data_IF_941230393156
#
_entry.id   IF_941230393156
#
_cell.length_a   1.000
_cell.length_b   1.000
_cell.length_c   1.000
_cell.angle_alpha   90.00
_cell.angle_beta   90.00
_cell.angle_gamma   90.00
#
_symmetry.space_group_name_H-M   'P 1'
#
loop_
_entity.id
_entity.type
_entity.pdbx_description
1 polymer ?
#
# COMPACT_ATOMS: atom_id res chain seq x y z
N UNK A 1 -5.44 -8.64 -6.77
CA UNK A 1 -3.92 -7.60 -6.29
C UNK A 1 -3.02 -8.62 -5.23
N UNK A 2 -2.26 -8.19 -5.06
CA UNK A 2 -1.40 -9.23 -4.18
C UNK A 2 -1.65 -9.70 -3.21
N UNK A 3 -1.66 -10.57 -2.52
CA UNK A 3 -2.64 -11.03 -0.99
C UNK A 3 -1.79 -11.00 0.12
N UNK A 4 -0.41 -11.03 -0.74
CA UNK A 4 0.60 -11.07 0.50
C UNK A 4 1.68 -10.15 0.95
N UNK A 5 2.08 -9.37 -0.06
CA UNK A 5 2.51 -8.20 0.21
C UNK A 5 1.54 -7.23 0.39
N UNK A 6 1.61 -6.40 1.49
CA UNK A 6 1.08 -5.08 2.21
C UNK A 6 2.44 -3.86 2.36
N UNK A 7 1.46 -3.15 2.97
CA UNK A 7 2.09 -1.55 2.85
C UNK A 7 1.51 -1.17 4.05
N UNK A 8 2.48 0.13 4.88
CA UNK A 8 2.82 0.44 5.82
C UNK A 8 2.32 2.10 5.30
N UNK A 9 1.78 2.68 6.08
CA UNK A 9 1.35 4.32 5.91
C UNK A 9 2.37 5.34 5.66
N UNK A 10 3.76 4.99 6.07
CA UNK A 10 5.25 5.52 5.40
C UNK A 10 5.50 4.80 4.34
N UNK A 11 4.83 3.55 3.58
CA UNK A 11 5.63 3.74 2.40
C UNK A 11 6.44 2.42 2.52
N UNK A 12 6.65 1.75 3.48
CA UNK A 12 7.18 0.18 3.83
C UNK A 12 6.71 -0.87 3.23
N UNK A 13 7.14 -2.24 2.76
CA UNK A 13 6.00 -3.34 2.50
C UNK A 13 6.87 -4.15 3.48
N UNK A 14 5.76 -4.98 3.46
CA UNK A 14 5.95 -6.46 4.33
C UNK A 14 5.04 -7.53 3.90
N UNK A 15 5.82 -8.91 3.76
CA UNK A 15 5.56 -9.93 3.82
C UNK A 15 4.46 -10.48 4.78
N UNK A 16 3.23 -10.75 4.70
CA UNK A 16 1.95 -11.01 5.18
C UNK A 16 1.83 -12.42 5.86
N UNK A 17 1.77 -13.11 4.77
CA UNK A 17 2.07 -14.60 5.27
C UNK A 17 1.02 -15.21 5.55
N UNK A 18 0.01 -14.66 5.04
CA UNK A 18 -1.53 -16.04 5.35
C UNK A 18 -2.08 -16.93 5.27
N UNK A 19 -0.75 -17.06 3.90
CA UNK A 19 -1.13 -18.50 3.21
C UNK A 19 0.08 -20.15 4.26
N UNK A 20 -0.22 -21.54 3.18
CA UNK A 20 0.68 -22.21 4.10
C UNK A 20 2.05 -21.90 3.79
N UNK A 21 2.78 -20.84 4.80
CA UNK A 21 4.18 -20.81 4.36
C UNK A 21 4.85 -20.93 5.85
N UNK A 22 5.77 -21.54 5.77
CA UNK A 22 6.81 -22.08 7.35
C UNK A 22 7.41 -20.64 7.38
N UNK A 23 7.98 -20.26 8.80
CA UNK A 23 8.49 -19.44 9.53
C UNK A 23 9.69 -18.82 8.76
N UNK A 24 10.39 -20.05 8.16
CA UNK A 24 11.81 -19.70 7.86
C UNK A 24 11.71 -19.12 6.29
N UNK A 25 10.30 -19.35 5.24
CA UNK A 25 10.15 -18.71 3.90
C UNK A 25 10.29 -17.66 4.05
N UNK A 26 8.98 -16.92 5.72
CA UNK A 26 9.18 -16.22 5.87
C UNK A 26 9.85 -14.83 6.33
N UNK A 27 10.92 -15.56 6.79
CA UNK A 27 12.41 -15.17 6.94
C UNK A 27 12.93 -14.63 6.23
N UNK A 28 13.31 -15.17 5.16
CA UNK A 28 13.68 -15.30 3.91
C UNK A 28 13.17 -14.35 3.18
N UNK A 29 12.14 -14.15 2.91
CA UNK A 29 11.07 -13.49 2.28
C UNK A 29 11.73 -11.84 2.83
N UNK A 30 11.10 -12.00 3.97
CA UNK A 30 11.84 -10.52 4.68
C UNK A 30 13.51 -9.97 4.42
N UNK A 31 14.23 -11.08 4.79
CA UNK A 31 15.47 -10.83 4.85
C UNK A 31 15.66 -10.46 3.09
N UNK A 32 15.07 -10.92 2.12
CA UNK A 32 14.92 -10.53 0.58
C UNK A 32 14.49 -8.99 0.22
N UNK A 33 13.32 -8.45 1.06
CA UNK A 33 12.95 -7.39 1.30
C UNK A 33 13.96 -6.29 1.40
N UNK A 34 14.00 -6.27 2.35
CA UNK A 34 14.92 -5.39 3.20
C UNK A 34 16.47 -5.68 3.46
N UNK A 35 17.11 -6.28 3.13
CA UNK A 35 18.64 -6.16 3.07
C UNK A 35 19.11 -6.91 1.73
N UNK A 36 18.33 -7.91 1.23
CA UNK A 36 18.90 -8.06 -0.36
C UNK A 36 18.51 -7.20 -1.15
N UNK A 37 17.30 -6.66 -1.13
CA UNK A 37 16.71 -5.87 -2.32
C UNK A 37 16.65 -4.67 -2.29
N UNK A 38 16.77 -4.29 -0.71
CA UNK A 38 17.08 -3.05 -0.23
C UNK A 38 15.26 -2.07 -0.28
N UNK A 39 14.19 -2.62 -0.44
CA UNK A 39 12.96 -2.19 -1.24
C UNK A 39 12.63 -1.19 -0.34
N UNK A 40 12.62 -1.45 1.12
CA UNK A 40 12.12 -0.20 1.82
C UNK A 40 13.12 0.66 2.57
N UNK A 41 14.55 0.93 1.53
CA UNK A 41 15.45 1.69 2.12
C UNK A 41 16.56 1.02 2.77
N UNK A 42 17.65 1.42 3.05
CA UNK A 42 18.76 0.59 4.39
C UNK A 42 18.27 1.31 5.18
N UNK A 43 18.65 0.21 6.00
CA UNK A 43 18.82 0.36 7.81
C UNK A 43 19.80 0.71 7.73
N UNK A 44 19.51 2.14 8.80
CA UNK A 44 20.96 1.87 9.47
C UNK A 44 21.37 1.98 10.89
N UNK A 45 22.56 1.87 11.99
CA UNK A 45 22.42 1.14 12.87
C UNK A 45 22.10 2.63 14.29
N UNK A 46 21.30 3.71 13.48
CA UNK A 46 20.25 3.89 14.60
C UNK A 46 19.42 3.94 15.01
N UNK A 47 18.32 2.64 13.52
CA UNK A 47 17.29 2.02 13.40
C UNK A 47 16.85 2.96 12.13
N UNK A 48 17.12 4.50 11.69
CA UNK A 48 16.67 5.01 11.17
C UNK A 48 16.88 4.25 9.23
N UNK A 49 15.87 4.66 8.76
CA UNK A 49 15.83 4.07 7.34
C UNK A 49 15.67 5.16 6.41
N UNK A 50 17.36 4.61 5.31
CA UNK A 50 17.40 5.82 4.46
C UNK A 50 17.24 5.63 3.23
N UNK A 51 16.32 6.12 2.33
CA UNK A 51 15.98 5.92 1.16
C UNK A 51 16.78 5.58 0.00
N UNK A 52 16.96 4.37 -0.91
CA UNK A 52 17.73 4.28 -2.12
C UNK A 52 17.66 5.50 -3.31
N UNK A 53 18.55 5.57 -4.23
CA UNK A 53 18.59 6.49 -5.20
C UNK A 53 17.41 5.86 -6.26
N UNK A 54 16.73 4.69 -6.56
CA UNK A 54 15.51 4.89 -6.60
C UNK A 54 14.23 5.38 -6.23
N UNK A 55 14.54 5.89 -4.84
CA UNK A 55 13.11 6.07 -4.35
C UNK A 55 11.74 5.88 -4.27
N UNK A 56 11.98 4.25 -3.98
CA UNK A 56 10.55 3.79 -3.70
C UNK A 56 9.75 3.66 -2.92
N UNK A 57 10.85 4.08 -1.05
CA UNK A 57 9.98 4.20 -0.30
C UNK A 57 9.31 5.16 -0.26
N UNK A 58 10.04 6.54 -0.68
CA UNK A 58 9.30 7.81 -0.63
C UNK A 58 8.23 7.80 -1.52
N UNK A 59 8.62 7.10 -2.87
CA UNK A 59 6.96 6.87 -3.74
C UNK A 59 6.10 6.41 -3.59
N UNK A 60 5.93 5.41 -2.90
CA UNK A 60 5.11 4.60 -1.83
C UNK A 60 4.48 5.51 -0.72
N UNK A 61 4.83 5.70 -0.23
CA UNK A 61 4.97 7.19 0.55
C UNK A 61 3.81 7.92 0.35
N UNK A 62 4.36 8.50 -0.77
CA UNK A 62 3.60 9.71 -1.18
C UNK A 62 2.39 8.91 -2.24
N UNK A 63 2.22 8.40 -2.67
CA UNK A 63 1.10 7.11 -3.19
C UNK A 63 0.21 7.15 -2.27
N UNK A 64 0.54 6.49 -0.77
CA UNK A 64 -0.51 6.07 0.10
C UNK A 64 -0.63 7.57 0.89
N UNK A 65 -0.45 8.61 0.94
CA UNK A 65 -0.51 10.00 1.53
C UNK A 65 -2.11 10.80 0.30
N UNK A 66 -1.51 10.14 -0.67
CA UNK A 66 -2.65 10.82 -1.91
C UNK A 66 -4.05 9.75 -1.78
N UNK A 67 -3.94 8.35 -1.03
CA UNK A 67 -5.02 7.60 -1.24
C UNK A 67 -5.83 8.59 -0.04
N UNK A 68 -5.18 8.29 1.04
CA UNK A 68 -5.70 8.92 2.43
C UNK A 68 -6.37 10.86 1.77
N UNK A 69 -5.69 11.44 1.14
CA UNK A 69 -6.32 12.29 0.75
C UNK A 69 -7.53 12.11 -0.12
N UNK A 70 -7.89 11.08 -0.86
CA UNK A 70 -8.75 11.01 -1.57
C UNK A 70 -9.95 10.55 -0.78
N UNK A 71 -9.58 9.56 0.64
CA UNK A 71 -10.75 9.43 1.17
C UNK A 71 -10.74 10.43 2.15
N UNK A 72 -10.18 11.84 2.70
CA UNK A 72 -10.55 12.11 3.50
C UNK A 72 -11.13 13.35 2.87
N UNK A 73 -10.90 13.35 1.14
CA UNK A 73 -11.69 14.39 0.38
C UNK A 73 -13.40 13.96 0.53
N UNK A 74 -13.48 12.77 -0.20
CA UNK A 74 -14.81 12.22 0.33
C UNK A 74 -15.40 12.12 1.35
N UNK A 75 -14.97 11.61 2.22
CA UNK A 75 -15.76 11.93 3.67
C UNK A 75 -15.72 13.27 4.02
N UNK A 76 -15.10 14.97 3.61
CA UNK A 76 -15.35 15.87 3.51
C UNK A 76 -16.67 16.21 3.11
N UNK A 77 -16.66 15.96 1.81
CA UNK A 77 -18.32 16.12 1.01
C UNK A 77 -19.41 14.98 1.49
N UNK A 78 -18.99 14.21 2.32
CA UNK A 78 -20.64 13.37 2.83
C UNK A 78 -20.34 12.13 1.83
N UNK A 79 -19.74 11.64 1.04
CA UNK A 79 -19.93 11.38 -0.37
C UNK A 79 -18.51 9.86 0.06
N UNK A 80 -18.19 9.78 1.19
CA UNK A 80 -17.45 8.52 1.74
C UNK A 80 -18.61 7.08 1.87
N UNK A 81 -18.81 6.63 0.69
CA UNK A 81 -19.57 5.09 0.25
C UNK A 81 -18.69 4.00 -0.17
N UNK A 82 -19.18 3.07 -0.48
CA UNK A 82 -18.20 1.81 -0.57
C UNK A 82 -18.60 1.90 -2.29
N UNK A 83 -19.66 2.13 -2.79
CA UNK A 83 -19.93 2.41 -3.99
C UNK A 83 -19.28 3.55 -4.73
N UNK A 84 -19.16 4.38 -3.75
CA UNK A 84 -18.03 5.93 -4.75
C UNK A 84 -16.85 5.20 -4.52
N UNK A 85 -16.22 4.42 -3.77
CA UNK A 85 -15.00 4.25 -3.50
C UNK A 85 -14.33 3.09 -4.79
N UNK A 86 -15.73 2.14 -4.94
CA UNK A 86 -15.54 1.34 -6.23
C UNK A 86 -15.59 1.51 -7.36
N UNK A 87 -16.24 3.16 -7.95
CA UNK A 87 -16.00 4.34 -8.59
C UNK A 87 -14.83 4.55 -9.09
N UNK A 88 -14.00 4.84 -7.66
CA UNK A 88 -12.81 5.37 -8.09
C UNK A 88 -11.58 4.70 -8.11
N UNK A 89 -11.78 3.50 -7.44
CA UNK A 89 -10.73 2.45 -7.91
C UNK A 89 -10.97 2.21 -9.08
N UNK A 90 -12.41 2.15 -9.84
CA UNK A 90 -12.45 1.19 -11.58
C UNK A 90 -11.79 2.31 -12.11
N UNK A 91 -12.24 3.31 -11.87
CA UNK A 91 -11.39 4.59 -12.93
C UNK A 91 -9.87 4.72 -12.56
N UNK A 92 -8.85 4.18 -11.58
CA UNK A 92 -7.57 4.17 -11.85
C UNK A 92 -7.19 2.74 -12.42
N UNK A 93 -8.18 2.16 -12.22
CA UNK A 93 -7.60 0.42 -12.51
C UNK A 93 -7.74 0.81 -14.32
N UNK A 94 -9.05 1.15 -14.87
CA UNK A 94 -9.28 1.12 -16.19
C UNK A 94 -8.48 2.55 -16.96
N UNK A 95 -7.24 3.53 -16.05
CA UNK A 95 -6.66 3.78 -16.76
C UNK A 95 -5.69 3.64 -17.95
N UNK A 96 -5.66 4.51 -19.19
CA UNK A 96 -5.12 3.56 -20.38
C UNK A 96 -3.46 3.83 -19.90
N UNK A 97 -3.15 5.05 -18.78
CA UNK A 97 -1.50 5.16 -18.36
C UNK A 97 -1.95 5.05 -16.63
N UNK A 98 -1.70 4.15 -16.01
CA UNK A 98 -1.19 4.36 -14.95
C UNK A 98 -0.26 5.17 -14.15
N UNK A 99 -0.57 5.85 -12.98
CA UNK A 99 0.40 6.50 -12.64
C UNK A 99 1.37 5.46 -11.53
N UNK A 100 2.78 5.70 -11.78
CA UNK A 100 4.08 4.72 -10.40
C UNK A 100 2.71 4.75 -9.39
N UNK A 101 3.14 3.82 -8.63
CA UNK A 101 2.64 3.17 -7.57
C UNK A 101 1.07 3.24 -7.47
N UNK A 102 0.16 3.10 -8.62
CA UNK A 102 -1.20 3.21 -8.75
C UNK A 102 -1.89 1.89 -7.36
N UNK A 103 -1.07 0.71 -7.53
CA UNK A 103 -0.92 -0.48 -6.63
C UNK A 103 -1.08 -0.23 -5.38
N UNK A 104 -0.48 0.94 -4.57
CA UNK A 104 -0.21 1.20 -3.23
C UNK A 104 -2.05 2.35 -3.10
N UNK A 105 -2.26 2.70 -3.77
CA UNK A 105 -3.29 3.67 -3.90
C UNK A 105 -4.29 2.96 -3.89
N UNK A 106 -4.95 1.63 -4.97
CA UNK A 106 -5.63 0.58 -4.72
C UNK A 106 -5.78 -0.02 -3.87
N UNK A 107 -4.40 -0.61 -3.01
CA UNK A 107 -4.40 -1.13 -2.02
C UNK A 107 -5.11 -0.69 -0.83
N UNK A 108 -4.77 0.93 -0.52
CA UNK A 108 -5.21 1.25 0.49
C UNK A 108 -6.90 1.90 0.25
N UNK A 109 -7.29 2.17 -0.85
CA UNK A 109 -8.38 2.29 -1.07
C UNK A 109 -9.36 1.20 -0.98
N UNK A 110 -8.84 0.25 -1.49
CA UNK A 110 -9.67 -1.40 -0.99
C UNK A 110 -9.89 -1.56 0.18
N UNK A 111 -9.02 -1.40 1.35
CA UNK A 111 -8.98 -1.66 2.75
C UNK A 111 -10.05 -0.81 3.41
N UNK A 112 -10.58 0.72 3.09
CA UNK A 112 -11.41 1.20 3.29
C UNK A 112 -12.74 0.44 3.05
N UNK A 113 -12.45 0.36 1.68
CA UNK A 113 -13.94 -0.11 0.73
C UNK A 113 -14.04 -1.10 1.55
N UNK A 114 -13.43 -1.94 1.83
CA UNK A 114 -14.40 -3.58 2.74
C UNK A 114 -14.98 -3.41 4.15
N UNK A 115 -13.93 -2.04 4.83
CA UNK A 115 -14.75 -1.77 6.19
C UNK A 115 -15.75 -1.29 5.90
N UNK A 116 -16.25 -0.25 4.90
CA UNK A 116 -17.16 0.69 4.58
C UNK A 116 -18.47 -0.09 4.19
N UNK A 117 -18.04 -1.42 3.34
CA UNK A 117 -18.88 -2.82 3.33
C UNK A 117 -19.33 -3.41 4.26
N UNK A 118 -18.65 -3.92 4.99
CA UNK A 118 -18.96 -4.34 6.54
C UNK A 118 -19.62 -3.36 7.62
N UNK A 119 -19.41 -2.40 7.23
CA UNK A 119 -20.28 -1.35 8.03
C UNK A 119 -22.19 -0.90 7.27
N UNK A 120 -22.18 -1.80 6.17
CA UNK A 120 -23.11 -1.40 5.14
C UNK A 120 -23.36 0.43 4.65
N UNK A 121 -22.00 0.64 4.42
CA UNK A 121 -22.10 1.92 4.00
C UNK A 121 -21.48 2.16 2.07
#
# INVERSE_FOLDING_TARGET
MMKEICYYSDGQIYFRGLGNWSDQNKEKIEHEINDVLCLNGKHKKDGSVQDTATQLLKGRRDAYEQAESIIRRLSKKGNLTSERLQKEMRAIRESEKRKEYAGVILFVLERKYRRLKAQGR
#
